data_IF_305230793991
#
_entry.id   IF_305230793991
#
_cell.length_a   1.000
_cell.length_b   1.000
_cell.length_c   1.000
_cell.angle_alpha   90.00
_cell.angle_beta   90.00
_cell.angle_gamma   90.00
#
_symmetry.space_group_name_H-M   'P 1'
#
loop_
_entity.id
_entity.type
_entity.pdbx_description
1 polymer ?
#
# COMPACT_ATOMS: atom_id res chain seq x y z
N UNK A 1 2.75 3.33 11.03
CA UNK A 1 1.23 3.62 10.57
C UNK A 1 0.86 3.26 9.48
N UNK A 2 -0.37 3.43 9.44
CA UNK A 2 -1.10 2.44 8.75
C UNK A 2 -2.01 3.06 7.51
N UNK A 3 -1.83 2.56 6.73
CA UNK A 3 -2.68 3.67 5.25
C UNK A 3 -3.19 2.50 3.83
N UNK A 4 -4.00 3.39 3.13
CA UNK A 4 -5.06 2.12 2.12
C UNK A 4 -4.02 2.82 1.22
N UNK A 5 -4.76 1.63 -0.45
CA UNK A 5 -3.91 1.73 -1.44
C UNK A 5 -4.63 2.75 -2.37
N UNK A 6 -5.83 3.48 -1.82
CA UNK A 6 -6.52 4.66 -1.77
C UNK A 6 -5.66 5.94 -1.82
N UNK A 7 -5.09 6.10 -0.61
CA UNK A 7 -4.49 7.28 -0.05
C UNK A 7 -3.15 7.06 -0.78
N UNK A 8 -2.26 5.72 -0.80
CA UNK A 8 -1.19 5.83 -1.52
C UNK A 8 -1.34 6.32 -3.28
N UNK A 9 -2.23 6.23 -3.29
CA UNK A 9 -2.84 6.67 -5.00
C UNK A 9 -3.25 7.57 -4.65
N UNK A 10 -3.78 9.02 -4.09
CA UNK A 10 -3.87 10.32 -3.92
C UNK A 10 -2.00 11.09 -3.63
N UNK A 11 -1.66 10.16 -2.69
CA UNK A 11 -0.17 11.01 -1.96
C UNK A 11 0.53 10.90 -2.94
N UNK A 12 0.77 10.05 -4.07
CA UNK A 12 2.09 9.90 -5.07
C UNK A 12 1.15 10.23 -6.07
N UNK A 13 0.10 10.76 -6.23
CA UNK A 13 -0.54 11.02 -7.72
C UNK A 13 -0.80 10.07 -8.44
N UNK A 14 -0.89 8.76 -8.15
CA UNK A 14 -1.27 7.62 -9.38
C UNK A 14 -2.45 7.40 -9.41
N UNK A 15 -2.75 6.53 -9.98
CA UNK A 15 -4.26 5.37 -10.00
C UNK A 15 -4.22 4.44 -8.95
N UNK A 16 -5.14 3.97 -8.55
CA UNK A 16 -5.12 2.88 -7.45
C UNK A 16 -4.41 1.77 -8.09
N UNK A 17 -5.03 1.35 -9.77
CA UNK A 17 -4.57 0.48 -10.38
C UNK A 17 -2.56 0.37 -10.68
N UNK A 18 -2.50 1.49 -10.64
CA UNK A 18 -0.95 1.72 -10.15
C UNK A 18 -0.40 1.32 -9.05
N UNK A 19 -0.86 1.60 -8.40
CA UNK A 19 -0.28 1.33 -6.84
C UNK A 19 -0.01 -0.27 -6.61
N UNK A 20 -2.18 -1.09 -6.81
CA UNK A 20 -1.43 -2.15 -6.94
C UNK A 20 -0.84 -3.00 -7.64
N UNK A 21 -0.74 -2.59 -8.76
CA UNK A 21 0.55 -3.22 -9.78
C UNK A 21 2.41 -3.38 -8.96
N UNK A 22 2.10 -2.04 -8.47
CA UNK A 22 3.83 -2.10 -7.35
C UNK A 22 3.49 -2.75 -6.49
N UNK A 23 2.46 -3.04 -5.93
CA UNK A 23 2.62 -3.95 -4.73
C UNK A 23 2.70 -5.22 -5.02
N UNK A 24 1.97 -6.01 -6.30
CA UNK A 24 2.12 -7.14 -6.59
C UNK A 24 3.31 -7.49 -6.99
N UNK A 25 4.38 -6.73 -7.68
CA UNK A 25 5.97 -7.10 -7.89
C UNK A 25 6.50 -6.55 -6.97
N UNK A 26 6.20 -6.24 -6.03
CA UNK A 26 7.02 -6.24 -4.48
C UNK A 26 7.29 -7.56 -3.49
N UNK A 27 6.07 -8.10 -4.18
CA UNK A 27 5.36 -9.15 -3.21
C UNK A 27 6.09 -10.49 -3.68
N UNK A 28 5.78 -10.52 -5.51
CA UNK A 28 6.40 -11.33 -6.56
C UNK A 28 8.09 -11.58 -6.51
N UNK A 29 8.66 -10.41 -6.38
CA UNK A 29 10.12 -10.52 -6.37
C UNK A 29 10.80 -10.84 -4.62
N UNK A 30 9.67 -10.94 -3.53
CA UNK A 30 9.80 -11.56 -2.21
C UNK A 30 10.84 -9.84 -1.69
N UNK A 31 10.85 -8.55 -2.60
CA UNK A 31 10.86 -7.64 -1.12
C UNK A 31 10.93 -7.57 0.00
N UNK A 32 9.04 -7.67 0.12
CA UNK A 32 8.29 -7.90 1.34
C UNK A 32 7.15 -8.95 1.09
N UNK A 33 7.42 -8.96 2.53
CA UNK A 33 6.48 -10.59 2.82
C UNK A 33 4.97 -10.05 3.14
N UNK A 34 4.08 -10.22 2.56
CA UNK A 34 2.57 -9.45 2.54
C UNK A 34 1.93 -9.81 3.36
N UNK A 35 2.19 -10.91 4.60
CA UNK A 35 1.51 -10.90 5.61
C UNK A 35 1.91 -10.70 6.70
N UNK A 36 3.37 -9.50 6.58
CA UNK A 36 3.68 -8.82 7.43
C UNK A 36 3.53 -7.15 7.31
N UNK A 37 3.47 -6.71 6.25
CA UNK A 37 3.14 -5.45 6.26
C UNK A 37 1.69 -5.06 5.28
N UNK A 38 0.99 -5.81 5.29
CA UNK A 38 -0.43 -6.01 5.21
C UNK A 38 -1.26 -6.42 6.63
N UNK A 39 -2.24 -5.51 6.61
CA UNK A 39 -3.38 -5.71 7.96
C UNK A 39 -4.97 -5.78 7.13
N UNK A 40 -5.50 -6.88 7.15
CA UNK A 40 -6.86 -7.03 7.03
C UNK A 40 -8.08 -7.15 7.98
N UNK A 41 -8.67 -5.98 7.81
CA UNK A 41 -9.49 -5.83 9.32
C UNK A 41 -10.81 -6.77 9.13
N UNK A 42 -11.45 -7.43 8.19
CA UNK A 42 -12.21 -8.34 7.93
C UNK A 42 -11.66 -9.71 8.05
N UNK A 43 -10.29 -10.14 8.79
CA UNK A 43 -10.21 -11.15 9.40
C UNK A 43 -10.23 -11.69 10.50
N UNK A 44 -11.28 -11.98 10.79
CA UNK A 44 -11.86 -12.12 12.57
C UNK A 44 -10.58 -12.80 13.49
N UNK A 45 -9.41 -13.30 12.76
CA UNK A 45 -8.35 -13.74 13.70
C UNK A 45 -7.44 -12.35 14.59
N UNK A 46 -7.78 -11.81 13.73
CA UNK A 46 -7.01 -10.12 14.20
C UNK A 46 -7.91 -9.48 15.05
N UNK A 47 -8.03 -9.45 16.37
CA UNK A 47 -8.71 -8.68 17.17
C UNK A 47 -8.57 -7.49 17.42
N UNK A 48 -8.33 -6.50 16.20
CA UNK A 48 -8.51 -4.92 16.58
C UNK A 48 -9.18 -4.35 14.94
N UNK A 49 -10.31 -4.64 15.21
CA UNK A 49 -11.18 -4.12 14.26
C UNK A 49 -11.23 -2.60 14.38
N UNK A 50 -10.23 -2.14 12.87
CA UNK A 50 -9.86 -0.95 12.45
C UNK A 50 -10.95 -0.73 11.44
N UNK A 51 -12.45 0.02 12.12
CA UNK A 51 -12.78 0.52 11.13
C UNK A 51 -12.60 1.87 10.13
N UNK A 52 -12.08 1.93 9.01
CA UNK A 52 -12.03 2.70 8.41
C UNK A 52 -12.78 3.43 7.47
N UNK A 53 -13.41 3.00 7.08
CA UNK A 53 -15.24 3.31 6.71
C UNK A 53 -16.28 2.62 7.13
N UNK A 54 -17.13 3.47 7.93
CA UNK A 54 -18.02 3.17 8.64
C UNK A 54 -19.32 2.29 7.82
N UNK A 55 -19.50 2.92 6.41
CA UNK A 55 -20.47 2.89 5.69
C UNK A 55 -20.06 1.80 4.66
N UNK A 56 -18.75 1.31 4.62
CA UNK A 56 -18.76 0.16 3.68
C UNK A 56 -18.91 -1.02 3.92
N UNK A 57 -19.00 -1.85 3.26
CA UNK A 57 -19.75 -3.77 3.60
C UNK A 57 -18.74 -4.47 3.49
N UNK A 58 -17.03 -3.84 3.38
CA UNK A 58 -16.30 -4.06 3.25
C UNK A 58 -14.82 -3.15 3.91
N UNK A 59 -14.40 -3.54 4.88
CA UNK A 59 -12.46 -2.70 4.92
C UNK A 59 -11.91 -2.75 4.53
N UNK A 60 -10.86 -2.09 3.89
CA UNK A 60 -9.97 -2.10 2.65
C UNK A 60 -8.74 -2.63 3.43
N UNK A 61 -7.98 -3.08 2.98
CA UNK A 61 -6.67 -3.99 3.03
C UNK A 61 -5.74 -2.72 3.89
N UNK A 62 -5.05 -2.40 5.04
CA UNK A 62 -4.21 -1.44 5.13
C UNK A 62 -2.83 -2.21 5.14
N UNK A 63 -2.12 -1.42 4.95
CA UNK A 63 -0.39 -1.14 4.45
C UNK A 63 0.16 -0.54 5.34
N UNK A 64 1.14 -1.10 5.86
CA UNK A 64 2.39 -0.49 7.09
C UNK A 64 3.28 0.71 6.16
N UNK A 65 4.16 1.40 7.23
CA UNK A 65 4.77 2.55 6.53
C UNK A 65 6.21 1.38 5.34
N UNK A 66 6.79 0.67 5.60
CA UNK A 66 7.34 -0.30 4.68
C UNK A 66 6.68 -0.56 3.30
N UNK A 67 5.55 -0.98 3.27
CA UNK A 67 5.19 -1.02 1.90
C UNK A 67 4.86 0.50 1.31
N UNK A 68 4.58 1.52 1.92
CA UNK A 68 4.39 3.02 1.48
C UNK A 68 5.98 3.43 0.64
N UNK A 69 6.80 3.02 1.79
CA UNK A 69 7.96 3.04 0.66
C UNK A 69 8.56 2.58 -0.17
N UNK A 70 8.46 1.47 -0.16
CA UNK A 70 8.69 0.82 -1.50
C UNK A 70 8.07 1.20 -2.34
N UNK A 71 6.57 1.39 -2.37
CA UNK A 71 5.98 1.89 -3.32
C UNK A 71 6.44 3.02 -3.72
N UNK A 72 6.38 4.03 -2.70
CA UNK A 72 7.46 5.45 -2.95
C UNK A 72 8.16 5.59 -4.01
N UNK A 73 9.45 4.58 -3.94
CA UNK A 73 10.54 4.42 -4.64
C UNK A 73 10.20 3.87 -6.09
N UNK A 74 9.62 3.39 -6.31
CA UNK A 74 9.44 2.85 -7.72
C UNK A 74 8.19 3.55 -8.26
N UNK A 75 7.38 4.07 -7.56
CA UNK A 75 6.08 5.33 -8.31
C UNK A 75 7.06 6.72 -8.81
N UNK A 76 8.25 7.08 -7.28
CA UNK A 76 9.09 8.16 -7.77
C UNK A 76 10.07 7.88 -8.97
N UNK A 77 10.85 6.98 -9.59
CA UNK A 77 11.23 6.59 -10.27
C UNK A 77 11.41 7.41 -11.34
N UNK A 78 10.69 7.91 -11.88
CA UNK A 78 10.28 8.77 -13.10
C UNK A 78 11.02 10.35 -12.97
N UNK A 79 11.31 10.38 -11.12
CA UNK A 79 11.38 11.91 -10.86
C UNK A 79 12.99 11.76 -10.64
N UNK A 80 13.24 10.16 -10.31
CA UNK A 80 15.08 9.94 -10.02
C UNK A 80 15.68 10.43 -11.27
N UNK A 81 15.17 10.45 -12.50
CA UNK A 81 15.90 11.28 -14.13
C UNK A 81 16.31 12.55 -13.69
N UNK A 82 15.96 13.14 -13.08
CA UNK A 82 16.45 14.35 -12.68
C UNK A 82 17.51 14.75 -11.79
N UNK A 83 17.43 13.56 -10.69
CA UNK A 83 18.80 14.03 -9.81
C UNK A 83 19.81 12.90 -10.23
N UNK A 84 20.18 13.35 -11.64
CA UNK A 84 21.21 12.75 -12.51
C UNK A 84 21.92 13.72 -13.10
N UNK A 85 21.31 15.15 -12.90
CA UNK A 85 22.36 16.27 -14.04
C UNK A 85 22.30 16.98 -12.53
#
# INVERSE_FOLDING_TARGET
>A
MWTTQKTMAELFGKNIKTISKHLTNIFESGELVKSEVTFNPNDSTNSGIVIINPDAKTQPILYNLDALISVGYRVNSKQATHFRK
#
